data_IF_450229894483
#
_entry.id   IF_450229894483
#
_cell.length_a   1.000
_cell.length_b   1.000
_cell.length_c   1.000
_cell.angle_alpha   90.00
_cell.angle_beta   90.00
_cell.angle_gamma   90.00
#
_symmetry.space_group_name_H-M   'P 1'
#
loop_
_entity.id
_entity.type
_entity.pdbx_description
1 polymer ?
#
# COMPACT_ATOMS: atom_id res chain seq x y z
N UNK A 1 2.81 -12.12 18.84
CA UNK A 1 3.56 -12.27 17.50
C UNK A 1 3.97 -10.77 18.00
N UNK A 2 5.36 -9.91 17.67
CA UNK A 2 5.90 -8.72 17.75
C UNK A 2 5.41 -7.75 16.90
N UNK A 3 5.14 -6.37 16.76
CA UNK A 3 4.92 -5.37 15.88
C UNK A 3 5.40 -5.83 14.58
N UNK A 4 6.48 -5.43 15.17
CA UNK A 4 8.13 -5.76 13.58
C UNK A 4 7.13 -6.96 12.62
N UNK A 5 6.71 -8.34 12.91
CA UNK A 5 6.00 -9.11 12.46
C UNK A 5 4.91 -9.34 12.43
N UNK A 6 3.98 -8.17 12.71
CA UNK A 6 2.78 -8.19 12.33
C UNK A 6 2.42 -7.00 11.13
N UNK A 7 3.71 -6.45 10.94
CA UNK A 7 3.87 -5.05 10.40
C UNK A 7 4.04 -5.68 8.67
N UNK A 8 5.25 -6.56 9.42
CA UNK A 8 5.32 -7.40 7.94
C UNK A 8 4.67 -8.77 6.83
N UNK A 9 4.07 -9.11 7.82
CA UNK A 9 3.15 -9.91 7.28
C UNK A 9 1.70 -9.10 6.66
N UNK A 10 1.33 -7.94 7.07
CA UNK A 10 0.24 -7.11 7.08
C UNK A 10 0.73 -6.29 5.22
N UNK A 11 2.38 -5.82 5.24
CA UNK A 11 2.78 -5.04 3.88
C UNK A 11 2.57 -6.24 3.22
N UNK A 12 3.07 -7.07 3.62
CA UNK A 12 3.51 -8.23 1.94
C UNK A 12 1.83 -8.65 1.73
N UNK A 13 1.27 -9.13 2.69
CA UNK A 13 -0.64 -9.18 1.97
C UNK A 13 -0.96 -8.53 1.33
N UNK A 14 -0.64 -7.24 1.88
CA UNK A 14 -1.47 -6.01 1.09
C UNK A 14 -1.10 -5.99 -0.05
N UNK A 15 0.61 -5.45 -0.08
CA UNK A 15 1.17 -5.40 -1.68
C UNK A 15 0.95 -6.55 -2.66
N UNK A 16 0.32 -7.55 -1.93
CA UNK A 16 0.23 -8.63 -2.80
C UNK A 16 -0.93 -8.79 -3.55
N UNK A 17 -1.76 -7.76 -2.67
CA UNK A 17 -3.15 -7.90 -3.20
C UNK A 17 -4.35 -8.59 -2.59
N UNK A 18 -4.31 -9.34 -1.76
CA UNK A 18 -4.73 -10.69 -0.45
C UNK A 18 -6.28 -9.58 -0.09
N UNK A 19 -6.18 -8.05 -0.30
CA UNK A 19 -7.15 -7.54 0.56
C UNK A 19 -8.19 -7.47 1.93
N UNK A 20 -8.97 -6.99 2.11
CA UNK A 20 -8.67 -6.80 3.42
C UNK A 20 -9.50 -8.02 4.59
N UNK A 21 -9.91 -8.83 3.72
CA UNK A 21 -9.81 -10.17 3.94
C UNK A 21 -8.58 -11.25 4.18
N UNK A 22 -7.42 -10.90 3.71
CA UNK A 22 -5.97 -11.12 3.82
C UNK A 22 -5.48 -10.45 4.88
N UNK A 23 -6.15 -9.07 5.47
CA UNK A 23 -5.02 -8.29 6.14
C UNK A 23 -5.54 -7.82 7.54
N UNK A 24 -6.52 -8.22 7.68
CA UNK A 24 -7.63 -7.90 8.71
C UNK A 24 -6.87 -8.17 10.08
N UNK A 25 -6.48 -9.30 10.10
CA UNK A 25 -5.76 -10.51 11.38
C UNK A 25 -4.63 -9.50 12.03
N UNK A 26 -4.21 -8.52 11.13
CA UNK A 26 -3.31 -7.62 11.89
C UNK A 26 -3.25 -6.18 12.20
N UNK A 27 -4.54 -6.34 11.79
CA UNK A 27 -5.46 -4.57 12.24
C UNK A 27 -6.31 -5.03 13.33
N UNK A 28 -6.75 -3.64 13.30
CA UNK A 28 -8.09 -3.29 14.60
C UNK A 28 -8.89 -2.93 13.34
N UNK A 29 -10.37 -3.44 13.83
CA UNK A 29 -11.32 -2.80 13.15
C UNK A 29 -11.85 -1.91 12.24
N UNK A 30 -11.69 -0.84 12.97
CA UNK A 30 -11.84 0.72 12.76
C UNK A 30 -10.36 1.20 12.36
N UNK A 31 -9.19 0.26 12.09
CA UNK A 31 -7.66 0.85 11.27
C UNK A 31 -8.91 2.38 10.64
N UNK A 32 -7.77 2.97 10.50
CA UNK A 32 -7.52 4.39 9.95
C UNK A 32 -6.54 4.57 8.75
N UNK A 33 -6.77 4.93 7.90
CA UNK A 33 -5.81 5.95 6.78
C UNK A 33 -5.97 6.85 6.15
N UNK A 34 -4.40 7.52 6.09
CA UNK A 34 -4.10 8.81 5.18
C UNK A 34 -3.36 8.75 4.45
N UNK A 35 -3.68 9.52 3.60
CA UNK A 35 -2.28 9.65 2.24
C UNK A 35 -2.31 10.89 1.71
N UNK A 36 -1.76 12.15 1.56
CA UNK A 36 -1.74 13.15 1.06
C UNK A 36 -1.38 13.21 -0.74
N UNK A 37 -1.60 12.03 -1.29
CA UNK A 37 -1.83 12.00 -2.54
C UNK A 37 -3.46 12.00 -3.41
N UNK A 38 -3.54 12.51 -4.07
CA UNK A 38 -5.01 13.05 -4.83
C UNK A 38 -5.52 11.72 -4.84
N UNK A 39 -4.93 10.59 -5.71
CA UNK A 39 -5.32 9.83 -5.88
C UNK A 39 -6.02 8.61 -4.67
N UNK A 40 -5.89 9.07 -3.70
CA UNK A 40 -6.02 8.25 -2.37
C UNK A 40 -6.61 9.57 -1.29
N UNK A 41 -7.28 10.50 -1.85
CA UNK A 41 -7.90 11.56 -1.03
C UNK A 41 -9.02 11.08 -0.36
N UNK A 42 -9.78 10.17 -1.41
CA UNK A 42 -11.08 9.87 -0.41
C UNK A 42 -11.13 8.24 0.62
N UNK A 43 -9.96 7.37 0.39
CA UNK A 43 -9.55 6.57 1.41
C UNK A 43 -9.20 6.83 2.52
N UNK A 44 -9.92 6.68 3.22
CA UNK A 44 -9.98 7.17 5.24
C UNK A 44 -9.96 5.64 6.21
N UNK A 45 -10.01 4.44 5.25
CA UNK A 45 -9.61 3.57 6.26
C UNK A 45 -8.89 2.42 5.58
N UNK A 46 -8.24 1.71 6.70
CA UNK A 46 -7.19 1.04 6.15
C UNK A 46 -8.15 -0.39 5.42
N UNK A 47 -9.21 -0.72 5.79
CA UNK A 47 -9.68 -1.86 4.92
C UNK A 47 -9.79 -0.92 3.26
N UNK A 48 -10.46 0.49 3.55
CA UNK A 48 -10.65 0.76 1.81
C UNK A 48 -9.37 1.05 1.36
N UNK A 49 -8.28 1.12 1.98
CA UNK A 49 -6.71 0.96 1.16
C UNK A 49 -6.34 -0.16 0.64
N UNK A 50 -6.32 -1.30 1.51
CA UNK A 50 -6.23 -3.02 1.15
C UNK A 50 -6.90 -3.00 0.27
N UNK A 51 -8.42 -2.85 0.06
CA UNK A 51 -9.30 -3.03 -1.33
C UNK A 51 -8.80 -2.25 -2.55
N UNK A 52 -8.15 -0.59 -2.06
CA UNK A 52 -7.88 0.15 -3.53
C UNK A 52 -6.60 -0.63 -3.83
N UNK A 53 -6.10 -1.29 -3.18
CA UNK A 53 -4.36 -1.89 -3.65
C UNK A 53 -4.64 -3.45 -4.19
N UNK A 54 -6.02 -3.68 -3.57
CA UNK A 54 -6.45 -5.05 -3.84
C UNK A 54 -6.82 -4.87 -6.19
N UNK A 55 -7.42 -3.96 -6.25
CA UNK A 55 -8.00 -3.59 -7.73
C UNK A 55 -6.74 -3.12 -8.15
N UNK A 56 -5.74 -2.35 -7.56
CA UNK A 56 -4.41 -2.25 -8.57
C UNK A 56 -3.97 -2.98 -9.38
N UNK A 57 -3.89 -4.23 -8.50
CA UNK A 57 -3.23 -5.01 -9.26
C UNK A 57 -3.98 -6.02 -10.32
N UNK A 58 -5.22 -5.51 -11.25
CA UNK A 58 -5.82 -5.65 -12.23
C UNK A 58 -5.35 -5.27 -13.75
N UNK A 59 -5.19 -4.22 -13.47
CA UNK A 59 -4.35 -2.75 -14.41
C UNK A 59 -3.11 -3.17 -14.82
N UNK A 60 -2.46 -3.85 -13.21
CA UNK A 60 -0.87 -3.86 -13.14
C UNK A 60 -0.99 -5.04 -12.77
N UNK A 61 -1.17 -6.51 -13.60
CA UNK A 61 -0.65 -7.60 -12.89
C UNK A 61 0.03 -7.99 -12.88
N UNK A 62 1.38 -8.07 -13.31
CA UNK A 62 2.92 -8.16 -13.17
C UNK A 62 3.12 -7.39 -11.45
N UNK A 63 2.37 -6.45 -11.00
CA UNK A 63 2.87 -5.38 -9.81
C UNK A 63 3.51 -6.51 -8.65
N UNK A 64 4.00 -5.51 -8.32
CA UNK A 64 5.21 -6.54 -7.42
C UNK A 64 6.05 -5.10 -6.63
N UNK A 65 6.63 -5.53 -5.39
CA UNK A 65 7.30 -4.91 -4.46
C UNK A 65 8.40 -5.25 -4.28
N UNK A 66 9.66 -4.15 -4.30
CA UNK A 66 10.87 -4.23 -3.48
C UNK A 66 11.21 -4.14 -2.01
N UNK A 67 11.60 -4.44 -1.22
CA UNK A 67 11.65 -3.62 -0.08
C UNK A 67 13.01 -3.51 0.29
N UNK A 68 13.25 -1.84 0.69
CA UNK A 68 14.40 -1.02 0.94
C UNK A 68 14.43 -1.07 1.88
N UNK A 69 13.83 -0.45 3.12
CA UNK A 69 14.32 -0.26 4.72
C UNK A 69 12.84 -0.87 5.63
N UNK A 70 13.41 -1.49 6.55
CA UNK A 70 11.54 -1.87 7.22
C UNK A 70 12.60 -2.03 8.38
N UNK A 71 11.95 -1.03 9.49
CA UNK A 71 12.41 -0.49 10.86
C UNK A 71 11.11 -0.13 11.42
N UNK A 72 11.34 -0.99 12.62
CA UNK A 72 10.78 -0.29 14.46
C UNK A 72 11.08 0.50 14.94
N UNK A 73 10.11 1.34 15.11
CA UNK A 73 10.56 2.40 16.45
C UNK A 73 9.68 2.06 17.49
N UNK A 74 10.28 1.37 18.51
CA UNK A 74 9.72 0.53 19.81
C UNK A 74 9.33 1.87 20.82
N UNK A 75 9.67 3.04 20.74
CA UNK A 75 9.62 3.89 21.48
C UNK A 75 8.26 4.78 20.96
N UNK A 76 8.09 5.02 19.58
CA UNK A 76 6.52 4.98 18.97
C UNK A 76 5.37 4.23 18.67
N UNK A 77 6.36 2.84 19.35
CA UNK A 77 5.03 1.45 18.63
C UNK A 77 4.86 1.58 17.59
N UNK A 78 5.30 1.71 16.42
CA UNK A 78 5.33 1.96 14.98
C UNK A 78 6.46 1.13 14.49
N UNK A 79 5.96 1.06 13.01
CA UNK A 79 6.97 -0.09 12.10
C UNK A 79 6.95 1.26 10.48
N UNK A 80 8.12 1.40 9.99
CA UNK A 80 8.10 1.63 9.19
C UNK A 80 9.02 1.45 7.52
N UNK A 81 7.98 1.01 6.52
CA UNK A 81 8.51 0.42 5.12
C UNK A 81 8.88 1.60 4.32
N UNK A 82 9.77 0.91 3.60
CA UNK A 82 10.14 1.82 2.35
C UNK A 82 9.91 0.81 1.30
N UNK A 83 9.40 1.24 0.28
CA UNK A 83 9.88 0.12 -0.84
C UNK A 83 9.49 1.30 -2.04
N UNK A 84 9.64 0.05 -2.93
CA UNK A 84 9.54 0.60 -4.71
C UNK A 84 8.56 -0.67 -5.05
N UNK A 85 7.49 0.20 -5.92
CA UNK A 85 6.67 -0.76 -6.81
C UNK A 85 6.83 -0.99 -8.28
N UNK A 86 6.56 -1.62 -8.49
CA UNK A 86 7.39 -1.95 -10.42
C UNK A 86 5.78 -2.77 -10.88
N UNK A 87 5.61 -1.89 -11.97
CA UNK A 87 4.70 -2.71 -12.09
C UNK A 87 4.64 -2.38 -14.06
N UNK A 88 3.36 -2.91 -14.97
CA UNK A 88 3.06 -2.74 -16.60
C UNK A 88 2.28 -2.36 -16.64
N UNK A 89 1.42 -1.45 -16.99
CA UNK A 89 -0.58 -1.22 -17.42
C UNK A 89 -0.37 -2.10 -18.58
N UNK A 90 -0.49 -3.94 -18.18
CA UNK A 90 -1.20 -4.76 -19.35
C UNK A 90 -2.43 -5.44 -19.50
N UNK A 91 -2.95 -5.11 -17.84
CA UNK A 91 -4.38 -5.64 -17.73
C UNK A 91 -5.62 -4.55 -17.85
N UNK A 92 -6.69 -5.06 -17.64
CA UNK A 92 -7.53 -4.04 -18.03
C UNK A 92 -8.18 -3.65 -16.47
N UNK A 93 -8.83 -2.37 -16.52
CA UNK A 93 -9.87 -1.99 -15.73
C UNK A 93 -8.83 -0.91 -14.87
N UNK A 94 -8.07 -0.31 -15.46
CA UNK A 94 -7.70 1.54 -15.45
C UNK A 94 -8.24 2.33 -16.12
N UNK A 95 -7.62 3.62 -15.77
CA UNK A 95 -8.93 4.41 -16.31
C UNK A 95 -8.55 5.00 -18.02
N UNK A 96 -7.82 4.23 -18.93
CA UNK A 96 -8.07 4.07 -20.17
C UNK A 96 -7.38 2.71 -20.81
N UNK A 97 -7.62 2.33 -21.76
CA UNK A 97 -6.77 0.86 -22.25
C UNK A 97 -5.50 0.68 -21.88
N UNK A 98 -4.99 -0.35 -21.55
CA UNK A 98 -3.35 -1.03 -21.20
C UNK A 98 -3.07 -0.15 -22.24
N UNK A 99 -1.99 0.49 -21.38
CA UNK A 99 -0.77 1.36 -22.06
C UNK A 99 0.58 0.44 -22.50
N UNK A 100 0.79 -0.60 -21.50
CA UNK A 100 2.07 -1.11 -21.69
C UNK A 100 2.94 -0.47 -21.19
N UNK A 101 2.67 1.20 -20.18
CA UNK A 101 3.80 1.74 -19.84
C UNK A 101 4.04 1.16 -18.84
N UNK A 102 5.52 1.20 -18.22
CA UNK A 102 5.94 0.15 -16.65
C UNK A 102 5.90 1.68 -15.81
N UNK A 103 5.86 1.37 -14.55
CA UNK A 103 6.39 2.47 -13.49
C UNK A 103 7.09 1.71 -12.11
N UNK A 104 7.92 2.63 -11.87
CA UNK A 104 8.33 2.19 -10.41
C UNK A 104 8.48 3.40 -9.78
N UNK A 105 7.90 2.79 -8.75
CA UNK A 105 7.48 3.94 -7.82
C UNK A 105 7.79 3.70 -6.46
N UNK A 106 8.69 4.89 -5.56
CA UNK A 106 8.63 5.00 -4.34
C UNK A 106 7.52 5.36 -3.68
N UNK A 107 7.72 4.47 -2.46
CA UNK A 107 6.55 4.90 -1.18
C UNK A 107 7.14 4.16 -0.27
N UNK A 108 6.35 4.69 1.24
CA UNK A 108 6.49 4.57 2.55
C UNK A 108 5.30 4.00 3.60
N UNK A 109 5.18 3.34 4.02
CA UNK A 109 3.89 2.59 4.90
C UNK A 109 5.14 3.12 6.32
N UNK A 110 3.91 4.25 7.36
CA UNK A 110 4.24 4.20 8.46
C UNK A 110 2.78 3.51 9.32
N UNK A 111 3.30 2.35 9.79
CA UNK A 111 2.37 2.10 10.66
C UNK A 111 1.77 1.84 12.17
N UNK A 112 0.96 2.73 12.59
CA UNK A 112 0.98 2.30 14.00
C UNK A 112 0.46 1.78 14.64
N UNK A 113 0.98 1.07 15.60
CA UNK A 113 0.18 0.00 16.35
C UNK A 113 -0.51 0.56 17.71
N UNK A 114 -1.96 -0.41 18.03
CA UNK A 114 -2.22 0.07 19.79
C UNK A 114 -2.40 -1.73 19.95
N UNK A 115 -1.23 -1.75 20.75
CA UNK A 115 -1.26 -3.52 20.74
C UNK A 115 -0.16 -4.13 19.86
N UNK A 116 -0.87 -5.36 19.57
CA UNK A 116 -0.33 -5.88 18.40
C UNK A 116 -0.95 -5.55 16.99
N UNK A 117 -1.65 -4.85 17.22
CA UNK A 117 -2.43 -4.41 15.61
C UNK A 117 -2.57 -2.99 14.87
N UNK A 118 -2.62 -2.93 13.77
CA UNK A 118 -2.25 -1.45 13.35
C UNK A 118 -3.31 -0.79 13.78
N UNK A 119 -3.45 0.48 14.36
CA UNK A 119 -4.55 1.15 14.43
C UNK A 119 -4.75 2.22 13.35
N UNK A 120 -3.62 2.76 13.02
CA UNK A 120 -3.72 3.76 11.87
C UNK A 120 -2.43 3.77 10.77
N UNK A 121 -2.57 3.81 9.45
CA UNK A 121 -1.19 3.85 8.61
C UNK A 121 -1.39 4.94 8.13
N UNK A 122 -0.14 5.62 7.65
CA UNK A 122 -0.11 6.93 6.64
C UNK A 122 0.54 6.39 5.82
N UNK A 123 0.69 6.57 4.41
CA UNK A 123 1.13 5.98 3.26
C UNK A 123 1.84 7.12 2.31
N UNK A 124 2.95 7.36 2.45
CA UNK A 124 3.93 8.84 1.67
C UNK A 124 3.73 8.08 0.15
N UNK A 125 3.56 8.77 -0.72
CA UNK A 125 3.88 8.62 -2.10
C UNK A 125 2.94 9.46 -3.08
N UNK A 126 3.88 9.74 -4.10
CA UNK A 126 4.39 10.92 -5.40
C UNK A 126 3.27 10.37 -6.49
N UNK A 127 1.62 9.74 -6.28
CA UNK A 127 1.12 9.83 -7.38
C UNK A 127 1.13 10.30 -8.64
N UNK A 128 1.49 11.30 -8.45
CA UNK A 128 1.01 12.32 -9.88
C UNK A 128 2.48 11.93 -10.49
N UNK A 129 3.56 11.27 -10.33
CA UNK A 129 4.87 11.12 -10.79
C UNK A 129 4.28 9.34 -11.76
N UNK A 130 3.67 8.85 -10.50
CA UNK A 130 3.51 7.34 -10.81
C UNK A 130 2.60 7.45 -11.83
N UNK A 131 1.21 8.14 -12.36
CA UNK A 131 0.37 8.18 -12.70
C UNK A 131 0.66 8.52 -14.75
N UNK A 132 1.85 9.41 -14.21
CA UNK A 132 2.59 9.96 -15.99
C UNK A 132 3.20 9.40 -16.21
N UNK A 133 3.91 8.60 -15.50
CA UNK A 133 4.80 7.30 -15.99
C UNK A 133 3.64 6.01 -16.54
N UNK A 134 2.51 6.36 -16.01
CA UNK A 134 1.55 4.88 -16.41
C UNK A 134 1.13 5.35 -17.73
N UNK A 135 0.73 6.50 -18.11
CA UNK A 135 0.33 7.17 -19.26
C UNK A 135 -1.71 7.64 -18.40
N UNK A 136 -1.71 7.84 -17.36
CA UNK A 136 -3.34 8.06 -16.57
C UNK A 136 -3.48 9.42 -16.70
N UNK A 137 -2.34 9.86 -16.41
CA UNK A 137 -2.92 11.52 -16.54
C UNK A 137 -0.97 12.14 -17.46
#
# INVERSE_FOLDING_TARGET
MSITESARRFFDACETGKGWAGCKDWCHDGATFSCQSDALTDVETLEGYAEWMKGLLTPLSDGRYELKAFATDAERHSVTAFAVFHGTHKGDGGPVPPTGNAVSADYVYSMEFDGEKIRHMTKIWNDAQSLRALGWA
#
